data_IF_302889445293
#
_entry.id   IF_302889445293
#
_cell.length_a   1.000
_cell.length_b   1.000
_cell.length_c   1.000
_cell.angle_alpha   90.00
_cell.angle_beta   90.00
_cell.angle_gamma   90.00
#
_symmetry.space_group_name_H-M   'P 1'
#
loop_
_entity.id
_entity.type
_entity.pdbx_description
1 polymer ?
#
# COMPACT_ATOMS: atom_id res chain seq x y z
N UNK A 1 40.05 -44.12 8.22
CA UNK A 1 39.45 -43.37 7.05
C UNK A 1 38.00 -43.40 7.52
N UNK A 2 37.58 -41.65 7.62
CA UNK A 2 36.45 -41.42 8.39
C UNK A 2 35.76 -40.22 6.91
N UNK A 3 35.30 -40.90 5.66
CA UNK A 3 34.63 -39.81 5.14
C UNK A 3 33.79 -39.13 5.47
N UNK A 4 33.79 -38.26 5.88
CA UNK A 4 32.53 -36.59 5.64
C UNK A 4 31.82 -36.41 4.52
N UNK A 5 30.56 -36.46 4.27
CA UNK A 5 29.98 -35.93 3.72
C UNK A 5 29.11 -34.60 3.88
N UNK A 6 29.59 -33.69 3.04
CA UNK A 6 28.47 -32.31 2.81
C UNK A 6 27.63 -32.56 2.55
N UNK A 7 26.78 -32.41 2.78
CA UNK A 7 25.18 -32.20 2.05
C UNK A 7 25.32 -30.14 1.99
N UNK A 8 25.42 -29.51 0.89
CA UNK A 8 25.51 -28.58 0.30
C UNK A 8 23.40 -28.46 0.27
N UNK A 9 23.34 -27.04 1.35
CA UNK A 9 21.96 -26.80 1.18
C UNK A 9 21.73 -25.72 0.42
N UNK A 10 20.81 -26.03 -0.96
CA UNK A 10 20.60 -25.29 -1.80
C UNK A 10 19.55 -24.29 -1.52
N UNK A 11 19.74 -23.17 -0.86
CA UNK A 11 18.92 -21.97 -0.40
C UNK A 11 17.83 -21.58 -2.32
N UNK A 12 16.93 -21.90 -2.49
CA UNK A 12 16.30 -21.70 -3.68
C UNK A 12 16.16 -20.37 -3.08
N UNK A 13 16.49 -19.21 -4.01
CA UNK A 13 16.36 -17.99 -4.54
C UNK A 13 14.89 -17.81 -4.89
N UNK A 14 13.60 -17.47 -4.02
CA UNK A 14 12.12 -17.21 -4.78
C UNK A 14 12.45 -16.05 -5.67
N UNK A 15 12.44 -15.49 -6.62
CA UNK A 15 12.83 -14.70 -7.44
C UNK A 15 11.35 -13.95 -7.23
N UNK A 16 11.38 -12.84 -6.45
CA UNK A 16 10.06 -12.10 -6.57
C UNK A 16 10.13 -11.62 -8.39
N UNK A 17 9.03 -11.16 -8.77
CA UNK A 17 8.81 -10.46 -10.23
C UNK A 17 9.55 -8.70 -9.62
N UNK A 18 10.43 -8.79 -10.55
CA UNK A 18 10.98 -7.09 -10.25
C UNK A 18 9.90 -6.51 -10.94
N UNK A 19 10.34 -5.13 -10.12
CA UNK A 19 8.90 -4.32 -10.09
C UNK A 19 9.03 -3.99 -11.83
N UNK A 20 8.33 -3.94 -12.58
CA UNK A 20 8.05 -3.74 -13.83
C UNK A 20 8.75 -2.63 -14.72
N UNK A 21 9.65 -2.63 -15.31
CA UNK A 21 10.28 -1.57 -15.80
C UNK A 21 9.43 -0.46 -16.79
N UNK A 22 9.39 0.69 -16.14
CA UNK A 22 8.19 1.48 -16.94
C UNK A 22 8.21 1.40 -18.62
N UNK A 23 9.44 0.88 -19.37
CA UNK A 23 9.14 0.30 -20.93
C UNK A 23 8.05 -0.55 -20.82
N UNK A 24 7.90 -1.53 -20.22
CA UNK A 24 7.05 -2.30 -20.54
C UNK A 24 5.54 -2.03 -20.05
N UNK A 25 5.03 -1.07 -19.02
CA UNK A 25 3.91 -0.69 -18.54
C UNK A 25 2.80 0.45 -19.74
N UNK A 26 1.65 -0.13 -19.67
CA UNK A 26 1.21 0.46 -20.71
C UNK A 26 0.53 2.56 -19.97
N UNK A 27 1.19 3.32 -21.38
CA UNK A 27 0.63 4.75 -21.07
C UNK A 27 -0.46 4.60 -20.38
N UNK A 28 -0.89 5.62 -18.97
CA UNK A 28 -2.09 5.68 -18.96
C UNK A 28 -3.52 6.53 -19.75
N UNK A 29 -4.04 6.37 -20.49
CA UNK A 29 -5.32 6.75 -20.47
C UNK A 29 -5.96 8.04 -19.75
N UNK A 30 -5.85 9.33 -19.64
CA UNK A 30 -6.47 9.96 -18.67
C UNK A 30 -7.60 10.39 -19.56
N UNK A 31 -8.11 10.73 -20.30
CA UNK A 31 -9.17 10.91 -21.18
C UNK A 31 -9.93 10.06 -20.26
N UNK A 32 -10.04 8.87 -20.96
CA UNK A 32 -10.57 7.44 -20.72
C UNK A 32 -11.00 7.20 -19.17
N UNK A 33 -10.14 7.02 -18.41
CA UNK A 33 -10.15 7.05 -17.11
C UNK A 33 -10.48 8.27 -16.43
N UNK A 34 -10.79 9.79 -16.96
CA UNK A 34 -11.66 10.74 -15.90
C UNK A 34 -13.26 10.56 -16.36
N UNK A 35 -13.31 9.43 -17.17
CA UNK A 35 -14.95 9.43 -17.79
C UNK A 35 -15.63 8.23 -17.11
N UNK A 36 -14.78 7.41 -16.16
CA UNK A 36 -15.43 6.50 -15.51
C UNK A 36 -15.88 6.45 -14.37
N UNK A 37 -16.60 5.54 -13.84
CA UNK A 37 -17.60 5.63 -12.55
C UNK A 37 -16.27 5.44 -11.20
N UNK A 38 -16.05 5.69 -10.19
CA UNK A 38 -15.03 6.08 -9.10
C UNK A 38 -15.11 4.32 -9.05
N UNK A 39 -15.77 3.37 -8.80
CA UNK A 39 -15.90 1.93 -8.23
C UNK A 39 -14.81 1.43 -9.55
N UNK A 40 -15.52 1.64 -10.95
CA UNK A 40 -14.93 0.98 -11.47
C UNK A 40 -13.25 1.28 -12.08
N UNK A 41 -13.15 2.58 -11.79
CA UNK A 41 -11.87 3.42 -11.52
C UNK A 41 -10.73 2.46 -10.95
N UNK A 42 -11.18 2.99 -9.31
CA UNK A 42 -10.43 2.51 -8.80
C UNK A 42 -10.06 0.89 -8.32
N UNK A 43 -11.43 -0.08 -8.37
CA UNK A 43 -11.08 -1.58 -8.03
C UNK A 43 -10.88 -2.11 -8.90
N UNK A 44 -11.42 -2.09 -9.98
CA UNK A 44 -11.31 -3.16 -10.83
C UNK A 44 -10.29 -3.73 -11.23
N UNK A 45 -9.52 -4.59 -11.49
CA UNK A 45 -8.61 -5.59 -12.11
C UNK A 45 -8.51 -6.17 -13.36
N UNK A 46 -10.05 -5.97 -14.02
CA UNK A 46 -10.40 -6.02 -15.43
C UNK A 46 -10.31 -5.26 -16.26
N UNK A 47 -10.57 -3.93 -16.17
CA UNK A 47 -10.81 -2.58 -16.75
C UNK A 47 -9.19 -2.23 -16.51
N UNK A 48 -8.86 -2.17 -17.66
CA UNK A 48 -7.16 -1.68 -18.39
C UNK A 48 -7.36 -0.15 -18.13
N UNK A 49 -6.22 -0.06 -17.43
CA UNK A 49 -5.62 1.55 -17.59
C UNK A 49 -5.83 2.21 -15.91
N UNK A 50 -6.62 1.15 -14.87
CA UNK A 50 -7.24 1.96 -13.64
C UNK A 50 -6.35 1.49 -12.40
N UNK A 51 -5.99 2.15 -11.54
CA UNK A 51 -5.01 1.82 -10.74
C UNK A 51 -4.91 0.60 -10.25
N UNK A 52 -5.54 -0.57 -9.62
CA UNK A 52 -5.42 -1.66 -9.38
C UNK A 52 -5.02 -3.00 -11.00
N UNK A 53 -5.40 -2.37 -11.94
CA UNK A 53 -5.20 -3.18 -13.30
C UNK A 53 -3.40 -3.34 -13.42
N UNK A 54 -3.05 -1.93 -13.03
CA UNK A 54 -1.54 -1.59 -13.56
C UNK A 54 -1.01 -2.04 -12.03
N UNK A 55 -1.31 -1.89 -10.95
CA UNK A 55 -0.55 -2.29 -9.85
C UNK A 55 -0.55 -3.82 -9.79
N UNK A 56 -1.25 -4.44 -10.05
CA UNK A 56 -1.55 -5.98 -10.32
C UNK A 56 -0.66 -6.43 -11.58
N UNK A 57 0.08 -5.26 -12.52
CA UNK A 57 1.35 -5.82 -13.31
C UNK A 57 2.35 -5.42 -13.03
N UNK A 58 2.59 -4.97 -11.74
CA UNK A 58 4.01 -4.65 -11.04
C UNK A 58 4.02 -3.03 -11.44
N UNK A 59 2.63 -2.45 -11.97
CA UNK A 59 3.18 -1.02 -12.82
C UNK A 59 3.01 0.23 -12.07
N UNK A 60 3.36 0.04 -11.02
CA UNK A 60 3.04 1.11 -9.60
C UNK A 60 3.40 2.48 -10.38
N UNK A 61 4.37 2.69 -10.74
CA UNK A 61 4.52 4.73 -11.33
C UNK A 61 3.33 4.86 -12.10
N UNK A 62 2.73 3.99 -13.42
CA UNK A 62 1.49 4.18 -13.82
C UNK A 62 0.55 4.16 -13.09
N UNK A 63 0.57 3.18 -12.22
CA UNK A 63 -0.84 2.99 -11.13
C UNK A 63 -1.32 4.77 -10.34
N UNK A 64 0.11 5.19 -9.54
CA UNK A 64 -0.12 6.14 -9.13
C UNK A 64 0.02 7.23 -9.96
N UNK A 65 -0.06 7.21 -11.46
CA UNK A 65 -0.04 8.17 -12.26
C UNK A 65 -1.80 8.97 -12.57
N UNK A 66 -2.26 7.35 -12.66
CA UNK A 66 -3.17 7.24 -12.99
C UNK A 66 -4.44 7.69 -12.09
N UNK A 67 -3.77 7.54 -10.54
CA UNK A 67 -4.50 7.77 -9.61
C UNK A 67 -4.51 9.31 -9.35
N UNK A 68 -3.77 10.08 -9.50
CA UNK A 68 -3.12 11.51 -9.44
C UNK A 68 -4.11 12.45 -10.09
N UNK A 69 -4.40 11.47 -11.83
CA UNK A 69 -5.03 12.29 -12.98
C UNK A 69 -6.34 12.33 -12.69
N UNK A 70 -6.92 11.17 -12.30
CA UNK A 70 -8.36 10.61 -12.04
C UNK A 70 -8.68 11.46 -10.54
N UNK A 71 -7.99 12.04 -9.28
CA UNK A 71 -8.32 13.08 -8.77
C UNK A 71 -8.17 14.05 -9.18
N UNK A 72 -7.30 14.85 -10.39
CA UNK A 72 -7.38 16.10 -10.98
C UNK A 72 -8.66 15.99 -12.00
N UNK A 73 -8.63 15.35 -12.51
CA UNK A 73 -9.92 15.60 -13.71
C UNK A 73 -11.05 14.46 -13.77
N UNK A 74 -11.31 13.47 -12.79
CA UNK A 74 -11.95 12.62 -12.75
C UNK A 74 -13.66 13.42 -12.23
N UNK A 75 -14.52 12.70 -12.11
CA UNK A 75 -15.93 13.17 -11.27
C UNK A 75 -15.19 13.66 -9.68
N UNK A 76 -16.07 14.68 -9.29
CA UNK A 76 -16.07 14.92 -7.65
C UNK A 76 -16.44 13.84 -7.14
N UNK A 77 -15.74 13.73 -6.32
CA UNK A 77 -15.94 12.59 -5.10
C UNK A 77 -15.95 12.88 -3.77
N UNK A 78 -16.74 11.88 -3.16
CA UNK A 78 -17.20 12.27 -1.82
C UNK A 78 -15.59 12.46 -1.00
N UNK A 79 -15.86 12.65 0.65
CA UNK A 79 -14.74 12.77 1.30
C UNK A 79 -13.65 10.96 1.74
N UNK A 80 -14.81 10.23 1.41
CA UNK A 80 -14.88 8.83 1.49
C UNK A 80 -14.01 7.98 0.59
N UNK A 81 -14.20 8.68 -1.03
CA UNK A 81 -13.67 8.24 -2.09
C UNK A 81 -12.23 8.73 -2.36
N UNK A 82 -12.19 10.28 -2.10
CA UNK A 82 -11.64 10.75 -1.97
C UNK A 82 -10.02 10.45 -1.41
N UNK A 83 -10.05 9.88 0.24
CA UNK A 83 -9.56 9.43 0.83
C UNK A 83 -8.72 7.85 0.61
N UNK A 84 -9.97 7.05 -0.25
CA UNK A 84 -9.46 5.99 -0.39
C UNK A 84 -8.43 6.04 -1.85
N UNK A 85 -8.59 6.79 -2.47
CA UNK A 85 -8.04 6.98 -3.62
C UNK A 85 -6.46 7.97 -3.53
N UNK A 86 -6.58 8.77 -2.15
CA UNK A 86 -4.90 8.89 -1.91
C UNK A 86 -4.13 8.26 -1.09
N UNK A 87 -5.27 7.19 -0.58
CA UNK A 87 -4.12 6.13 0.08
C UNK A 87 -3.63 5.18 -0.97
N UNK A 88 -4.17 4.73 -1.76
CA UNK A 88 -4.15 3.81 -2.78
C UNK A 88 -2.74 4.65 -3.78
N UNK A 89 -3.12 5.78 -3.99
CA UNK A 89 -1.76 6.33 -5.01
C UNK A 89 -0.87 6.28 -4.02
N UNK A 90 -0.97 6.88 -2.66
CA UNK A 90 0.54 7.02 -1.47
C UNK A 90 1.06 5.35 -2.02
N UNK A 91 0.06 4.33 -1.95
CA UNK A 91 0.85 3.10 -1.79
C UNK A 91 1.30 2.83 -3.20
N UNK A 92 0.84 3.07 -4.35
CA UNK A 92 1.63 3.04 -5.43
C UNK A 92 2.78 3.98 -6.03
N UNK A 93 2.69 4.90 -5.23
CA UNK A 93 4.18 5.67 -4.99
C UNK A 93 5.01 5.47 -4.21
N UNK A 94 4.76 4.25 -3.16
CA UNK A 94 6.10 3.74 -2.06
C UNK A 94 6.28 2.29 -2.37
N UNK A 95 5.72 2.04 -3.76
CA UNK A 95 6.10 1.14 -4.82
C UNK A 95 6.70 1.10 -5.81
N UNK A 96 6.37 2.69 -5.93
CA UNK A 96 7.46 3.04 -7.29
C UNK A 96 8.91 3.30 -6.94
N UNK A 97 9.04 3.78 -5.24
CA UNK A 97 10.16 3.89 -4.60
C UNK A 97 10.19 5.50 -4.53
N UNK A 98 9.00 6.35 -4.82
CA UNK A 98 8.66 7.61 -4.28
C UNK A 98 8.09 7.60 -3.28
N UNK A 99 8.69 7.67 -1.78
CA UNK A 99 8.49 7.26 -1.08
C UNK A 99 7.70 8.81 -0.11
N UNK A 100 8.69 10.00 -0.43
CA UNK A 100 8.21 11.16 -0.08
C UNK A 100 7.03 11.92 -0.31
N UNK A 101 6.88 11.63 -2.49
CA UNK A 101 5.39 11.47 -2.47
C UNK A 101 4.41 10.99 -2.26
N UNK A 102 5.11 9.95 -1.80
CA UNK A 102 3.83 8.57 -1.35
C UNK A 102 3.82 9.52 0.19
N UNK A 103 4.28 9.89 0.87
CA UNK A 103 4.05 10.38 2.84
C UNK A 103 3.00 11.45 2.09
N UNK A 104 3.41 12.01 1.45
CA UNK A 104 2.22 13.61 0.96
C UNK A 104 0.49 12.76 0.78
N UNK A 105 0.60 11.58 0.13
CA UNK A 105 -0.08 10.87 -0.71
C UNK A 105 -1.25 10.22 0.84
N UNK A 106 -0.38 9.84 1.57
CA UNK A 106 -1.16 9.30 2.84
C UNK A 106 -1.10 10.00 3.45
N UNK A 107 -0.51 10.93 4.07
CA UNK A 107 -1.03 12.00 4.77
C UNK A 107 -2.14 12.86 4.17
N UNK A 108 -2.54 12.87 2.77
CA UNK A 108 -3.97 13.26 2.32
C UNK A 108 -4.94 12.68 2.06
N UNK A 109 -4.93 11.24 2.73
CA UNK A 109 -5.78 10.22 2.94
C UNK A 109 -6.63 10.54 4.09
N UNK A 110 -5.83 10.97 5.10
CA UNK A 110 -6.64 11.27 6.65
C UNK A 110 -7.89 11.90 6.30
N UNK A 111 -8.68 11.06 7.23
CA UNK A 111 -10.45 11.67 7.41
C UNK A 111 -10.86 12.39 8.86
N UNK A 112 -11.72 12.96 9.16
CA UNK A 112 -12.04 13.70 10.12
C UNK A 112 -12.14 12.03 10.95
N UNK A 113 -11.82 12.97 12.31
CA UNK A 113 -12.07 12.00 13.40
C UNK A 113 -13.61 11.97 13.77
N UNK A 114 -14.42 12.69 13.16
CA UNK A 114 -15.97 12.41 13.70
C UNK A 114 -16.54 11.43 12.35
N UNK A 115 -17.12 10.14 12.95
CA UNK A 115 -17.15 8.98 12.49
C UNK A 115 -18.97 9.57 12.59
N UNK A 116 -19.06 9.18 11.47
CA UNK A 116 -20.65 9.20 11.10
C UNK A 116 -21.33 7.77 11.33
N UNK A 117 -22.40 7.25 11.89
CA UNK A 117 -22.81 6.29 12.10
C UNK A 117 -23.08 5.29 10.96
N UNK A 118 -23.05 5.56 9.85
CA UNK A 118 -22.83 4.67 8.16
C UNK A 118 -21.35 4.33 7.98
N UNK A 119 -20.24 4.85 8.67
CA UNK A 119 -18.90 4.63 8.39
C UNK A 119 -18.82 3.42 8.78
N UNK A 120 -17.79 2.28 8.48
CA UNK A 120 -17.10 1.47 8.47
C UNK A 120 -16.34 1.66 10.16
N UNK A 121 -16.54 0.81 11.16
CA UNK A 121 -16.16 1.20 12.69
C UNK A 121 -14.53 0.35 12.20
N UNK A 122 -13.90 0.91 11.35
CA UNK A 122 -12.11 0.96 11.03
C UNK A 122 -11.39 2.69 11.74
N UNK A 123 -10.40 1.83 12.18
CA UNK A 123 -9.50 3.38 12.49
C UNK A 123 -8.78 3.45 11.66
N UNK A 124 -9.40 4.30 10.19
CA UNK A 124 -8.54 4.42 9.40
C UNK A 124 -7.83 5.53 9.39
N UNK A 125 -8.11 6.41 10.67
CA UNK A 125 -6.95 7.44 10.61
C UNK A 125 -5.49 6.81 11.49
N UNK A 126 -5.85 5.63 12.32
CA UNK A 126 -4.32 5.46 12.55
C UNK A 126 -3.67 4.21 11.56
N UNK A 127 -4.58 3.73 11.04
CA UNK A 127 -3.46 2.86 9.54
C UNK A 127 -3.14 3.95 8.89
N UNK A 128 -3.84 5.12 8.11
CA UNK A 128 -2.95 6.35 7.79
C UNK A 128 -1.56 6.51 8.43
N UNK A 129 -1.89 7.12 9.80
CA UNK A 129 -0.93 7.79 9.94
C UNK A 129 -0.04 6.70 10.22
N UNK A 130 -0.27 5.10 10.84
CA UNK A 130 0.76 4.61 10.67
C UNK A 130 1.94 4.51 9.57
N UNK A 131 1.23 3.95 8.03
CA UNK A 131 1.87 4.09 7.19
C UNK A 131 2.59 5.41 6.89
N UNK A 132 1.89 6.16 7.22
CA UNK A 132 2.76 7.76 7.15
C UNK A 132 3.87 7.91 8.09
N UNK A 133 4.03 7.39 9.44
CA UNK A 133 5.31 6.65 10.20
C UNK A 133 5.98 5.94 9.58
N UNK A 134 6.18 5.04 8.70
CA UNK A 134 6.76 3.94 7.99
C UNK A 134 7.31 5.08 6.76
N UNK A 135 6.92 5.67 6.51
CA UNK A 135 7.44 6.26 5.02
C UNK A 135 8.67 7.42 5.47
N UNK A 136 7.80 8.31 6.47
CA UNK A 136 8.53 9.11 6.73
C UNK A 136 10.08 8.81 8.40
N UNK A 137 9.82 7.38 8.18
CA UNK A 137 10.84 7.03 8.89
C UNK A 137 11.16 7.15 10.19
N UNK A 138 9.55 7.97 10.92
CA UNK A 138 9.37 8.08 12.18
C UNK A 138 8.52 6.87 13.22
N UNK A 139 9.74 5.98 13.61
CA UNK A 139 9.27 4.66 14.31
C UNK A 139 8.38 5.16 15.72
N UNK A 140 8.32 6.13 16.37
CA UNK A 140 7.17 6.08 17.58
C UNK A 140 5.83 6.20 16.92
N UNK A 141 6.00 6.99 15.92
CA UNK A 141 4.38 7.23 15.28
C UNK A 141 4.17 6.01 14.65
N UNK A 142 5.02 5.21 14.08
CA UNK A 142 4.55 3.55 13.44
C UNK A 142 4.27 2.83 14.32
N UNK A 143 4.56 2.56 15.79
CA UNK A 143 4.40 1.72 16.90
C UNK A 143 3.33 2.18 17.82
N UNK A 144 3.60 3.59 17.82
CA UNK A 144 2.02 3.73 18.44
C UNK A 144 0.60 3.45 17.93
N UNK A 145 0.41 4.07 16.48
CA UNK A 145 -0.71 3.61 15.62
C UNK A 145 -0.64 2.01 15.68
N UNK A 146 -0.17 1.37 15.40
CA UNK A 146 0.04 -0.12 15.06
C UNK A 146 -0.61 -1.05 16.42
N UNK A 147 0.21 0.02 17.80
CA UNK A 147 -0.75 -0.77 18.96
C UNK A 147 -2.25 0.05 19.45
N UNK A 148 -2.39 0.80 18.43
CA UNK A 148 -4.06 1.37 18.67
C UNK A 148 -4.66 0.39 17.97
N UNK A 149 -4.35 -0.04 16.83
CA UNK A 149 -4.87 -1.47 16.08
C UNK A 149 -4.89 -2.55 16.55
N UNK A 150 -3.81 -2.69 17.30
CA UNK A 150 -4.08 -3.78 17.65
C UNK A 150 -5.01 -4.27 18.67
N UNK A 151 -5.65 -3.28 19.54
CA UNK A 151 -6.65 -3.10 20.29
C UNK A 151 -8.08 -3.18 20.35
N UNK A 152 -7.87 -2.85 18.79
CA UNK A 152 -9.03 -3.22 18.39
C UNK A 152 -9.71 -4.34 17.89
N UNK A 153 -11.17 -4.89 17.94
CA UNK A 153 -11.82 -6.04 18.22
C UNK A 153 -12.08 -5.88 16.32
N UNK A 154 -12.00 -4.73 15.81
CA UNK A 154 -12.39 -4.76 14.53
C UNK A 154 -12.16 -5.62 13.41
N UNK A 155 -12.05 -6.53 12.46
CA UNK A 155 -11.52 -7.70 11.55
C UNK A 155 -10.82 -6.71 10.75
N UNK A 156 -11.39 -5.00 9.95
CA UNK A 156 -10.55 -4.97 9.43
C UNK A 156 -9.48 -3.85 10.09
N UNK A 157 -9.21 -3.46 11.31
CA UNK A 157 -8.03 -3.04 11.72
C UNK A 157 -7.34 -4.23 12.42
N UNK A 158 -7.52 -5.39 12.48
CA UNK A 158 -6.63 -6.91 12.67
C UNK A 158 -5.99 -6.73 11.65
N UNK A 159 -6.52 -6.33 10.23
CA UNK A 159 -6.12 -6.63 8.90
C UNK A 159 -4.73 -5.63 8.83
N UNK A 160 -4.99 -4.30 9.05
CA UNK A 160 -4.53 -2.89 9.44
C UNK A 160 -3.12 -3.45 10.04
N UNK A 161 -3.28 -3.88 11.31
CA UNK A 161 -2.49 -4.25 12.18
C UNK A 161 -1.54 -5.23 12.00
N UNK A 162 -2.06 -6.20 10.95
CA UNK A 162 -0.98 -7.03 10.30
C UNK A 162 -0.48 -6.11 9.55
N UNK A 163 -0.67 -5.82 8.41
CA UNK A 163 0.18 -4.52 7.56
C UNK A 163 1.61 -3.63 8.23
N UNK A 164 0.71 -2.84 9.12
CA UNK A 164 1.51 -2.03 9.96
C UNK A 164 2.77 -2.69 10.65
N UNK A 165 2.27 -3.80 11.33
CA UNK A 165 3.28 -5.01 11.89
C UNK A 165 4.16 -5.48 10.98
N UNK A 166 4.37 -5.95 9.74
CA UNK A 166 4.98 -6.25 8.60
C UNK A 166 6.22 -4.72 8.18
N UNK A 167 5.55 -3.25 8.02
CA UNK A 167 6.45 -1.97 8.12
C UNK A 167 7.27 -2.57 9.41
N UNK A 168 6.79 -2.44 10.18
CA UNK A 168 7.61 -2.28 11.79
C UNK A 168 8.75 -2.84 11.72
N UNK A 169 8.50 -4.36 11.45
CA UNK A 169 9.61 -5.51 11.26
C UNK A 169 10.51 -4.81 10.53
N UNK A 170 10.72 -4.36 9.72
CA UNK A 170 11.78 -4.20 8.27
C UNK A 170 11.88 -2.97 8.19
N UNK A 171 11.41 -2.18 9.41
CA UNK A 171 11.14 -0.68 9.34
C UNK A 171 12.59 0.32 8.55
N UNK A 172 13.90 -0.57 8.42
CA UNK A 172 14.72 0.21 7.74
C UNK A 172 14.70 0.65 6.43
N UNK A 173 13.56 -0.42 6.01
CA UNK A 173 14.02 -1.06 4.40
C UNK A 173 13.12 0.26 3.47
N UNK A 174 12.90 -0.03 2.33
CA UNK A 174 12.00 0.27 0.95
C UNK A 174 10.53 -0.04 1.63
N UNK A 175 9.31 0.49 1.23
CA UNK A 175 8.13 0.06 0.99
C UNK A 175 7.91 -1.24 0.62
N UNK A 176 8.79 -1.01 -0.76
CA UNK A 176 8.59 -2.43 -1.70
C UNK A 176 9.35 -3.66 -0.81
N UNK A 177 10.66 -3.16 -0.44
CA UNK A 177 11.27 -4.98 0.68
C UNK A 177 10.31 -5.23 1.62
N UNK A 178 10.02 -4.22 2.62
CA UNK A 178 8.94 -4.29 3.49
C UNK A 178 7.76 -5.17 3.29
N UNK A 179 6.91 -4.77 2.23
CA UNK A 179 6.04 -5.55 1.85
C UNK A 179 5.97 -6.64 0.94
N UNK A 180 7.14 -7.12 0.71
CA UNK A 180 7.62 -8.33 -0.23
C UNK A 180 8.22 -9.13 0.09
N UNK A 181 9.01 -8.75 0.56
CA UNK A 181 10.19 -10.06 1.88
C UNK A 181 9.48 -10.77 2.27
N UNK A 182 9.72 -11.88 2.27
CA UNK A 182 8.86 -12.99 3.35
C UNK A 182 9.60 -12.68 4.90
N UNK A 183 11.06 -12.44 5.48
CA UNK A 183 11.12 -12.15 6.56
C UNK A 183 10.84 -10.88 7.17
N UNK A 184 10.19 -10.42 6.44
CA UNK A 184 9.09 -8.60 7.27
C UNK A 184 7.51 -9.60 7.62
N UNK A 185 7.17 -10.84 7.08
CA UNK A 185 5.68 -11.36 7.82
C UNK A 185 6.33 -11.33 9.32
N UNK A 186 5.47 -10.45 10.04
CA UNK A 186 5.82 -10.58 11.62
C UNK A 186 5.04 -11.47 12.08
N UNK A 187 5.38 -12.32 13.01
CA UNK A 187 4.98 -13.17 13.45
C UNK A 187 3.41 -12.93 14.34
N UNK A 188 2.42 -13.77 14.24
CA UNK A 188 1.28 -13.70 14.97
C UNK A 188 1.57 -13.08 16.45
N UNK A 189 1.02 -12.23 16.71
CA UNK A 189 0.75 -11.87 18.39
C UNK A 189 0.32 -13.27 19.05
N UNK A 190 1.43 -13.43 19.84
CA UNK A 190 0.80 -14.76 20.75
C UNK A 190 -0.49 -14.42 21.52
#
# INVERSE_FOLDING_TARGET
MIGGILAALVLGLQTHPAAGSQATCLPVDHQRNASRAWSDFEFSTEIEGGPMWLAGRGCYARAGEAAREYLARGPLLSVREQAITQLHLGRNLAFAGDEAAAAQAVASARRSDLRTDGEIALDWNAYVEGLYGFLVKDRELLDARLESLRRSTHQGDAMNAGNLARLAACFERSYMEAQTASECVAAPAP
#
